data_IF_068189650158
#
_entry.id   IF_068189650158
#
_cell.length_a   1.000
_cell.length_b   1.000
_cell.length_c   1.000
_cell.angle_alpha   90.00
_cell.angle_beta   90.00
_cell.angle_gamma   90.00
#
_symmetry.space_group_name_H-M   'P 1'
#
loop_
_entity.id
_entity.type
_entity.pdbx_description
1 polymer ?
#
# COMPACT_ATOMS: atom_id res chain seq x y z
N UNK A 1 -16.36 -4.18 -2.90
CA UNK A 1 -15.56 -3.78 -2.18
C UNK A 1 -14.58 -4.86 -1.47
N UNK A 2 -13.55 -4.66 -0.71
CA UNK A 2 -13.08 -6.05 -0.17
C UNK A 2 -14.21 -6.66 1.12
N UNK A 3 -14.83 -7.51 1.25
CA UNK A 3 -15.12 -8.14 1.73
C UNK A 3 -14.21 -9.62 2.66
N UNK A 4 -13.89 -9.21 3.60
CA UNK A 4 -12.68 -10.37 4.73
C UNK A 4 -13.05 -10.75 5.78
N UNK A 5 -13.21 -11.48 6.55
CA UNK A 5 -13.18 -12.05 7.88
C UNK A 5 -11.82 -13.02 8.48
N UNK A 6 -10.54 -12.58 7.60
CA UNK A 6 -8.73 -12.96 8.13
C UNK A 6 -8.00 -11.71 7.65
N UNK A 7 -6.89 -11.32 8.28
CA UNK A 7 -6.24 -11.27 7.48
C UNK A 7 -5.58 -12.03 6.36
N UNK A 8 -4.99 -11.47 5.42
CA UNK A 8 -4.05 -12.12 4.24
C UNK A 8 -2.76 -12.49 5.01
N UNK A 9 -2.64 -11.26 5.50
CA UNK A 9 -1.14 -11.27 6.20
C UNK A 9 -1.14 -10.63 7.56
N UNK A 10 -0.69 -11.01 8.74
CA UNK A 10 -0.72 -10.50 10.09
C UNK A 10 -0.02 -10.30 10.27
N UNK A 11 0.67 -8.88 10.47
CA UNK A 11 2.03 -8.17 10.37
C UNK A 11 2.31 -7.91 11.96
N UNK A 12 3.59 -8.01 12.57
CA UNK A 12 4.55 -7.76 13.38
C UNK A 12 4.87 -6.23 13.43
N UNK A 13 5.46 -6.00 14.79
CA UNK A 13 5.93 -4.23 14.96
C UNK A 13 7.19 -4.44 13.91
N UNK A 14 7.97 -5.17 14.04
CA UNK A 14 8.75 -5.63 13.00
C UNK A 14 8.65 -4.80 11.74
N UNK A 15 8.28 -5.78 11.16
CA UNK A 15 7.47 -5.22 9.89
C UNK A 15 6.59 -3.81 9.59
N UNK A 16 5.94 -3.64 10.31
CA UNK A 16 5.34 -2.10 10.73
C UNK A 16 6.58 -1.59 10.78
N UNK A 17 7.34 -1.12 11.59
CA UNK A 17 8.54 -0.73 11.94
C UNK A 17 9.02 -0.21 10.18
N UNK A 18 9.52 -1.04 9.69
CA UNK A 18 10.03 -1.38 7.92
C UNK A 18 9.10 -0.80 7.13
N UNK A 19 8.17 -0.43 7.04
CA UNK A 19 7.05 -0.37 5.93
C UNK A 19 7.01 1.37 6.04
N UNK A 20 7.43 1.39 7.63
CA UNK A 20 7.46 2.88 8.18
C UNK A 20 8.92 3.33 8.01
N UNK A 21 9.42 3.23 8.09
CA UNK A 21 11.03 3.32 7.41
C UNK A 21 11.13 3.53 6.30
N UNK A 22 10.26 2.75 5.63
CA UNK A 22 10.58 3.24 3.83
C UNK A 22 9.54 3.99 3.63
N UNK A 23 8.51 4.32 4.02
CA UNK A 23 7.48 4.99 3.65
C UNK A 23 8.47 6.95 3.37
N UNK A 24 9.27 6.81 4.97
CA UNK A 24 9.67 8.27 5.18
C UNK A 24 10.77 8.59 3.67
N UNK A 25 11.26 7.54 3.11
CA UNK A 25 12.06 7.85 1.51
C UNK A 25 11.12 7.94 0.70
N UNK A 26 10.05 7.54 0.98
CA UNK A 26 8.74 7.38 -0.23
C UNK A 26 8.18 8.87 -0.15
N UNK A 27 8.10 9.86 0.85
CA UNK A 27 7.57 11.15 1.07
C UNK A 27 8.09 12.05 0.36
N UNK A 28 9.37 12.26 -0.12
CA UNK A 28 9.81 13.52 -1.06
C UNK A 28 9.68 13.29 -2.67
N UNK A 29 9.42 11.62 -3.03
CA UNK A 29 9.08 11.28 -4.42
C UNK A 29 8.01 11.28 -4.64
N UNK A 30 6.87 11.33 -3.73
CA UNK A 30 5.32 11.75 -3.67
C UNK A 30 4.79 13.12 -4.23
N UNK A 31 5.59 13.58 -3.40
CA UNK A 31 5.61 15.51 -3.39
C UNK A 31 6.08 15.66 -4.29
N UNK A 32 7.33 15.03 -4.70
CA UNK A 32 7.44 15.45 -6.55
C UNK A 32 6.58 14.63 -7.51
N UNK A 33 6.03 13.96 -7.04
CA UNK A 33 4.93 13.47 -8.42
C UNK A 33 3.53 14.01 -8.50
N UNK A 34 3.50 14.68 -7.87
CA UNK A 34 2.21 15.16 -7.18
C UNK A 34 2.38 16.42 -7.72
N UNK A 35 3.21 17.19 -7.96
CA UNK A 35 3.79 18.56 -8.47
C UNK A 35 4.51 18.45 -10.32
N UNK A 36 5.04 17.20 -10.67
CA UNK A 36 5.31 17.09 -11.90
C UNK A 36 5.08 16.07 -12.67
N UNK A 37 4.12 15.21 -12.02
CA UNK A 37 3.68 13.82 -13.08
C UNK A 37 4.31 13.52 -13.34
N UNK A 38 5.30 12.97 -12.78
CA UNK A 38 6.85 11.62 -13.27
C UNK A 38 5.56 10.21 -13.77
N UNK A 39 4.23 9.51 -12.94
CA UNK A 39 4.04 8.81 -12.88
C UNK A 39 1.79 9.93 -12.81
N UNK A 40 1.61 9.44 -14.01
CA UNK A 40 -0.16 10.32 -13.29
C UNK A 40 -0.96 9.76 -12.38
N UNK A 41 -1.84 10.88 -11.91
CA UNK A 41 -2.81 10.49 -10.89
C UNK A 41 -3.33 9.03 -11.07
N UNK A 42 -3.87 8.69 -12.19
CA UNK A 42 -4.60 7.36 -12.12
C UNK A 42 -3.74 6.34 -12.25
N UNK A 43 -2.71 6.06 -12.41
CA UNK A 43 -1.56 5.02 -12.37
C UNK A 43 -1.11 4.95 -10.86
N UNK A 44 -0.95 5.92 -10.06
CA UNK A 44 -0.81 6.18 -8.74
C UNK A 44 -2.06 5.58 -8.04
N UNK A 45 -3.20 6.01 -8.32
CA UNK A 45 -4.01 5.26 -7.40
C UNK A 45 -4.21 4.07 -8.33
N UNK A 46 -4.24 3.37 -8.73
CA UNK A 46 -4.52 1.77 -9.69
C UNK A 46 -2.64 1.35 -9.12
N UNK A 47 -2.13 1.34 -8.93
CA UNK A 47 -1.05 0.92 -7.58
C UNK A 47 -1.43 0.87 -6.81
N UNK A 48 -2.14 1.96 -5.75
CA UNK A 48 -2.42 2.04 -4.91
C UNK A 48 -3.98 1.46 -4.09
N UNK A 49 -4.64 0.84 -5.43
CA UNK A 49 -5.92 0.00 -5.32
C UNK A 49 -5.32 -1.67 -5.53
N UNK A 50 -4.38 -1.91 -6.23
CA UNK A 50 -3.77 -3.08 -6.58
C UNK A 50 -2.98 -3.49 -5.06
N UNK A 51 -1.93 -2.81 -4.60
CA UNK A 51 -1.46 -2.92 -3.18
C UNK A 51 -2.42 -3.33 -1.73
N UNK A 52 -3.78 -2.75 -2.07
CA UNK A 52 -4.88 -2.76 -1.01
C UNK A 52 -5.85 -4.37 -1.69
N UNK A 53 -5.89 -4.58 -2.63
CA UNK A 53 -6.18 -5.74 -2.68
C UNK A 53 -5.71 -6.94 -2.30
N UNK A 54 -4.40 -6.99 -2.37
CA UNK A 54 -2.95 -7.81 -1.81
C UNK A 54 -3.42 -7.85 -0.57
N UNK A 55 -3.20 -6.73 0.08
CA UNK A 55 -3.31 -6.58 1.53
C UNK A 55 -4.68 -6.77 2.00
N UNK A 56 -5.89 -6.96 1.40
CA UNK A 56 -7.57 -7.14 1.96
C UNK A 56 -7.71 -6.05 2.85
N UNK A 57 -7.02 -4.76 2.98
CA UNK A 57 -7.46 -3.87 3.74
C UNK A 57 -9.19 -3.21 3.52
N UNK A 58 -9.59 -3.86 4.34
CA UNK A 58 -11.32 -3.26 3.65
C UNK A 58 -11.98 -1.85 3.89
N UNK A 59 -11.13 -1.65 5.33
CA UNK A 59 -11.20 0.45 5.35
C UNK A 59 -10.40 0.80 4.01
N UNK A 60 -9.81 0.53 3.74
CA UNK A 60 -8.82 1.59 2.51
C UNK A 60 -9.20 1.53 1.37
N UNK A 61 -9.88 0.27 1.38
CA UNK A 61 -10.66 -0.51 -0.19
C UNK A 61 -11.88 0.49 -0.34
N UNK A 62 -12.60 0.96 0.91
CA UNK A 62 -13.76 1.95 0.93
C UNK A 62 -13.03 3.25 1.12
N UNK A 63 -12.51 3.61 1.21
CA UNK A 63 -11.69 5.15 1.31
C UNK A 63 -11.16 5.62 0.15
N UNK A 64 -10.25 4.32 -0.64
CA UNK A 64 -9.99 4.35 -2.23
C UNK A 64 -10.99 4.54 -3.23
N UNK A 65 -12.08 3.41 -2.90
CA UNK A 65 -13.30 3.36 -4.09
C UNK A 65 -14.18 4.60 -3.86
N UNK A 66 -14.13 5.47 -2.75
CA UNK A 66 -14.35 6.71 -3.26
C UNK A 66 -13.70 8.01 -3.74
N UNK A 67 -12.47 8.35 -3.12
CA UNK A 67 -11.46 8.70 -4.23
C UNK A 67 -11.07 8.73 -5.76
N UNK A 68 -11.28 7.33 -6.03
CA UNK A 68 -11.24 6.80 -7.29
C UNK A 68 -12.41 6.84 -8.14
N UNK A 69 -13.54 6.87 -7.60
CA UNK A 69 -14.75 7.40 -7.66
C UNK A 69 -14.94 9.27 -8.27
N UNK A 70 -14.52 9.87 -7.12
CA UNK A 70 -14.14 11.38 -7.08
C UNK A 70 -13.35 11.98 -8.60
N UNK A 71 -12.63 11.05 -8.78
CA UNK A 71 -11.51 11.32 -9.82
C UNK A 71 -12.09 11.12 -10.76
N UNK A 72 -12.96 10.25 -11.20
CA UNK A 72 -13.30 9.75 -12.91
C UNK A 72 -13.37 8.51 -12.81
N UNK A 73 -12.83 7.82 -11.89
CA UNK A 73 -12.85 6.13 -12.50
C UNK A 73 -14.10 5.81 -12.43
N UNK A 74 -14.17 4.62 -13.06
CA UNK A 74 -15.39 3.64 -13.51
C UNK A 74 -15.80 2.86 -12.24
N UNK A 75 -17.05 2.44 -11.61
CA UNK A 75 -17.35 1.42 -10.58
C UNK A 75 -16.74 -0.13 -11.22
N UNK A 76 -16.90 -0.09 -12.38
CA UNK A 76 -16.46 -1.54 -13.14
C UNK A 76 -14.54 -1.53 -13.10
N UNK A 77 -14.41 -0.63 -13.34
CA UNK A 77 -12.82 -0.52 -13.24
C UNK A 77 -12.22 -0.41 -11.58
N UNK A 78 -13.14 0.62 -10.79
CA UNK A 78 -12.03 -0.01 -9.17
C UNK A 78 -12.73 -1.51 -8.62
N UNK A 79 -13.82 -1.70 -9.25
CA UNK A 79 -14.12 -3.06 -8.82
C UNK A 79 -13.19 -4.63 -9.65
N UNK A 80 -12.53 -4.25 -10.83
CA UNK A 80 -11.80 -5.30 -11.81
C UNK A 80 -10.83 -5.21 -10.71
N UNK A 81 -9.93 -4.52 -10.14
CA UNK A 81 -8.72 -4.04 -9.23
C UNK A 81 -9.07 -4.85 -7.84
N UNK A 82 -10.10 -4.61 -7.15
CA UNK A 82 -10.27 -5.82 -6.13
C UNK A 82 -10.57 -7.18 -6.04
N UNK A 83 -10.97 -7.13 -7.65
CA UNK A 83 -11.05 -8.89 -8.20
C UNK A 83 -10.09 -9.41 -8.56
N UNK A 84 -8.64 -8.56 -8.68
CA UNK A 84 -7.54 -9.06 -9.23
C UNK A 84 -7.65 -9.16 -10.92
N UNK A 85 -8.65 -8.62 -11.32
CA UNK A 85 -8.57 -8.61 -12.77
C UNK A 85 -7.59 -7.70 -13.47
N UNK A 86 -7.14 -8.23 -14.40
CA UNK A 86 -6.30 -7.29 -15.57
C UNK A 86 -7.27 -6.41 -16.78
N UNK A 87 -8.72 -6.84 -16.85
CA UNK A 87 -9.77 -6.20 -17.59
C UNK A 87 -9.55 -4.29 -17.60
N UNK A 88 -8.70 -3.77 -16.55
CA UNK A 88 -8.81 -2.22 -16.96
C UNK A 88 -7.75 -1.85 -16.84
N UNK A 89 -6.09 -2.90 -16.53
CA UNK A 89 -5.13 -2.03 -16.49
C UNK A 89 -4.52 -1.86 -17.86
N UNK A 90 -4.07 -0.40 -17.89
CA UNK A 90 -3.43 -0.27 -19.28
C UNK A 90 -2.60 -1.04 -19.79
N UNK A 91 -1.66 -1.63 -20.84
CA UNK A 91 -0.38 -2.28 -20.80
C UNK A 91 0.66 -1.46 -20.81
N UNK A 92 0.74 -0.28 -20.84
CA UNK A 92 1.50 0.57 -20.50
C UNK A 92 1.97 0.44 -18.21
N UNK A 93 0.78 0.25 -17.80
CA UNK A 93 0.87 0.38 -16.48
C UNK A 93 1.46 -1.22 -15.88
N UNK A 94 0.84 -2.32 -16.37
CA UNK A 94 1.17 -3.04 -16.33
C UNK A 94 1.96 -3.63 -15.24
N UNK A 95 3.59 -3.61 -16.15
CA UNK A 95 4.40 -4.42 -15.06
C UNK A 95 4.51 -3.15 -13.71
N UNK A 96 3.87 -1.95 -13.78
CA UNK A 96 4.27 -1.24 -12.51
C UNK A 96 3.07 -2.05 -11.27
N UNK A 97 1.83 -2.00 -11.60
CA UNK A 97 1.08 -2.97 -10.70
C UNK A 97 1.55 -4.20 -10.37
N UNK A 98 1.89 -5.06 -11.55
CA UNK A 98 2.53 -6.56 -11.17
C UNK A 98 3.26 -6.30 -10.16
N UNK A 99 4.30 -5.42 -10.04
CA UNK A 99 5.51 -5.34 -9.43
C UNK A 99 5.08 -4.48 -8.00
N UNK A 100 3.72 -3.76 -7.94
CA UNK A 100 3.48 -3.34 -6.88
C UNK A 100 2.67 -4.39 -5.48
N UNK A 101 1.56 -5.45 -6.57
CA UNK A 101 1.16 -6.68 -5.85
C UNK A 101 2.14 -7.34 -5.86
N UNK A 102 2.90 -7.75 -6.18
CA UNK A 102 4.44 -8.82 -5.63
C UNK A 102 5.31 -8.20 -4.61
N UNK A 103 5.64 -6.78 -4.59
CA UNK A 103 5.78 -6.06 -3.30
C UNK A 103 5.28 -6.09 -2.14
N UNK A 104 3.51 -5.94 -2.39
CA UNK A 104 2.39 -5.73 -1.35
C UNK A 104 2.65 -7.47 -0.47
N UNK A 105 2.72 -8.49 -1.41
CA UNK A 105 2.65 -9.91 -1.59
C UNK A 105 4.15 -10.51 -0.31
N UNK A 106 4.82 -10.03 -0.70
CA UNK A 106 6.47 -10.01 -0.15
C UNK A 106 6.49 -8.78 1.34
N UNK A 107 5.06 -8.69 2.06
CA UNK A 107 5.57 -7.77 3.05
C UNK A 107 6.05 -6.87 2.76
N UNK A 108 6.36 -6.00 1.39
CA UNK A 108 6.96 -4.52 1.24
C UNK A 108 8.29 -4.93 1.40
N UNK A 109 8.48 -6.32 0.64
CA UNK A 109 9.84 -6.55 0.44
C UNK A 109 10.12 -6.59 -1.22
N UNK A 110 11.15 -6.47 -2.18
CA UNK A 110 11.30 -7.00 -3.27
C UNK A 110 12.74 -7.25 -3.37
N UNK A 111 12.95 -7.93 -4.91
CA UNK A 111 14.55 -8.70 -5.05
C UNK A 111 14.72 -7.52 -5.70
N UNK A 112 16.57 -7.23 -6.34
CA UNK A 112 17.08 -6.36 -6.65
C UNK A 112 16.54 -6.60 -8.37
N UNK A 113 16.45 -7.91 -8.68
CA UNK A 113 16.14 -8.32 -10.41
C UNK A 113 14.55 -7.75 -10.39
N UNK A 114 13.68 -7.89 -9.91
CA UNK A 114 12.22 -7.68 -9.75
C UNK A 114 12.11 -5.89 -9.88
N UNK A 115 13.32 -5.37 -8.95
CA UNK A 115 13.17 -3.99 -9.32
C UNK A 115 14.00 -3.42 -10.45
N UNK A 116 14.99 -4.24 -11.07
CA UNK A 116 15.84 -4.06 -12.16
C UNK A 116 14.77 -4.20 -13.30
N UNK A 117 14.26 -4.85 -13.24
CA UNK A 117 12.73 -5.19 -14.77
C UNK A 117 12.54 -3.73 -14.86
N UNK A 118 11.78 -3.63 -13.95
CA UNK A 118 10.83 -2.03 -13.05
C UNK A 118 11.64 -1.10 -13.66
N UNK A 119 12.76 -0.95 -13.88
CA UNK A 119 13.74 0.02 -14.23
C UNK A 119 14.06 -0.21 -15.77
N UNK A 120 14.24 -1.20 -16.61
CA UNK A 120 14.63 -1.21 -17.57
C UNK A 120 13.20 -0.72 -18.41
N UNK A 121 12.06 -1.02 -17.38
CA UNK A 121 11.11 -0.98 -18.63
C UNK A 121 10.58 0.77 -18.70
N UNK A 122 10.48 1.11 -17.12
CA UNK A 122 10.30 2.58 -16.99
C UNK A 122 10.98 3.65 -16.67
N UNK A 123 12.79 3.25 -16.74
CA UNK A 123 13.58 3.99 -16.34
C UNK A 123 13.58 4.36 -15.19
N UNK A 124 14.68 4.81 -14.17
CA UNK A 124 14.98 5.11 -12.74
C UNK A 124 13.88 6.13 -12.12
N UNK A 125 13.30 6.87 -12.97
CA UNK A 125 12.92 8.00 -12.19
C UNK A 125 11.43 7.59 -11.93
N UNK A 126 10.83 7.27 -13.28
CA UNK A 126 9.01 6.22 -12.75
C UNK A 126 9.27 5.02 -11.84
N UNK A 127 10.46 4.54 -12.19
CA UNK A 127 10.51 2.95 -11.14
C UNK A 127 10.75 3.95 -9.45
N UNK A 128 11.23 4.88 -9.11
CA UNK A 128 11.25 4.84 -8.11
C UNK A 128 9.96 5.87 -7.48
N UNK A 129 9.12 6.24 -8.73
CA UNK A 129 7.62 6.81 -8.06
C UNK A 129 6.92 5.66 -7.62
N UNK A 130 6.91 4.72 -9.06
CA UNK A 130 5.90 3.63 -8.10
C UNK A 130 6.11 2.99 -7.10
N UNK A 131 7.21 2.41 -7.08
CA UNK A 131 7.53 1.83 -5.33
C UNK A 131 7.56 2.98 -4.02
N UNK A 132 7.33 4.75 -4.59
CA UNK A 132 7.00 5.19 -3.75
C UNK A 132 5.61 5.20 -3.39
N UNK A 133 5.00 5.03 -4.31
CA UNK A 133 3.61 5.06 -4.29
C UNK A 133 2.82 3.66 -3.73
N UNK A 134 3.22 2.23 -4.02
CA UNK A 134 3.27 1.34 -3.15
C UNK A 134 3.76 0.91 -1.75
N UNK A 135 5.11 1.74 -1.84
CA UNK A 135 5.54 2.21 0.35
C UNK A 135 4.30 3.10 0.61
N UNK A 136 3.44 3.38 -0.15
CA UNK A 136 2.63 4.85 0.40
C UNK A 136 1.29 3.87 1.48
N UNK A 137 1.29 3.28 0.25
CA UNK A 137 -0.26 2.61 0.60
C UNK A 137 0.18 1.68 1.59
N UNK A 138 1.16 0.40 1.56
CA UNK A 138 1.15 -0.54 2.30
C UNK A 138 1.92 0.33 3.79
N UNK A 139 1.90 1.45 4.21
CA UNK A 139 2.07 2.35 5.10
C UNK A 139 0.34 2.57 5.46
N UNK A 140 -0.58 3.01 4.40
CA UNK A 140 -1.62 3.30 4.59
C UNK A 140 -2.55 1.92 5.30
N UNK A 141 -2.02 0.40 4.75
CA UNK A 141 -2.87 -1.10 4.80
C UNK A 141 -2.50 -1.02 5.98
N UNK A 142 -1.19 -1.05 6.60
CA UNK A 142 -0.79 -1.71 8.09
C UNK A 142 -1.37 -0.70 9.14
N UNK A 143 -1.82 0.10 8.90
CA UNK A 143 -3.12 1.15 9.68
C UNK A 143 -4.52 0.78 9.50
N UNK A 144 -4.24 0.78 8.24
CA UNK A 144 -6.13 0.55 8.12
C UNK A 144 -6.68 -1.25 8.55
N UNK A 145 -5.31 -1.98 8.61
CA UNK A 145 -6.30 -3.70 9.27
C UNK A 145 -6.49 -3.89 9.88
N UNK A 146 -5.80 -3.26 11.17
CA UNK A 146 -6.31 -3.53 12.64
C UNK A 146 -8.15 -2.35 12.72
N UNK A 147 -7.84 -1.62 11.99
CA UNK A 147 -8.84 -0.65 12.27
C UNK A 147 -10.33 -1.16 11.79
N UNK A 148 -9.66 -2.33 10.41
CA UNK A 148 -10.96 -3.03 9.74
C UNK A 148 -11.64 -3.94 10.55
N UNK A 149 -9.97 -4.83 11.42
CA UNK A 149 -10.50 -5.78 12.19
C UNK A 149 -11.87 -5.46 13.38
N UNK A 150 -11.64 -4.25 13.96
CA UNK A 150 -11.80 -4.05 15.24
C UNK A 150 -13.24 -3.07 14.94
N UNK A 151 -13.63 -2.75 13.70
CA UNK A 151 -14.62 -2.40 13.24
C UNK A 151 -15.75 -3.75 12.66
N UNK A 152 -15.26 -4.69 12.30
CA UNK A 152 -16.01 -6.38 11.89
C UNK A 152 -16.03 -6.77 13.14
N UNK A 153 -15.22 -6.66 14.22
CA UNK A 153 -15.55 -7.06 16.15
C UNK A 153 -17.01 -6.24 16.63
N UNK A 154 -17.16 -5.16 16.21
CA UNK A 154 -17.75 -4.35 16.66
C UNK A 154 -19.12 -4.62 15.91
N UNK A 155 -19.52 -5.44 15.05
CA UNK A 155 -20.42 -5.74 13.96
C UNK A 155 -20.58 -7.40 14.30
N UNK A 156 -19.90 -7.66 15.51
CA UNK A 156 -20.08 -9.04 15.13
C UNK A 156 -19.77 -10.05 14.36
N UNK A 157 -18.66 -9.83 13.37
CA UNK A 157 -18.05 -10.35 12.28
C UNK A 157 -16.01 -10.49 12.52
N UNK A 158 -15.62 -11.12 14.06
CA UNK A 158 -14.55 -11.13 14.02
C UNK A 158 -13.60 -11.63 12.73
N UNK A 159 -12.66 -11.17 12.93
CA UNK A 159 -11.69 -11.57 12.13
C UNK A 159 -10.82 -13.32 12.36
N UNK A 160 -11.44 -14.32 12.01
CA UNK A 160 -10.89 -15.48 12.74
C UNK A 160 -9.15 -15.52 13.28
N UNK A 161 -8.35 -15.27 12.32
CA UNK A 161 -7.03 -15.25 12.46
C UNK A 161 -6.28 -14.14 13.81
N UNK A 162 -7.12 -13.64 14.41
CA UNK A 162 -7.05 -12.19 15.36
C UNK A 162 -7.22 -12.29 16.65
N UNK A 163 -6.76 -11.76 17.42
CA UNK A 163 -7.41 -11.30 19.19
C UNK A 163 -7.38 -9.93 18.96
N UNK A 164 -8.74 -9.27 19.69
CA UNK A 164 -8.29 -7.99 20.55
C UNK A 164 -7.29 -7.49 20.94
N UNK A 165 -6.44 -7.78 21.49
CA UNK A 165 -4.92 -7.14 22.38
C UNK A 165 -4.19 -7.01 21.04
N UNK A 166 -4.42 -8.06 19.68
CA UNK A 166 -3.09 -7.74 18.76
C UNK A 166 -3.54 -6.53 17.81
N UNK A 167 -5.47 -6.64 17.80
CA UNK A 167 -6.54 -5.20 17.00
C UNK A 167 -5.44 -3.92 17.91
N UNK A 168 -5.57 -4.15 19.01
CA UNK A 168 -5.53 -3.03 19.81
C UNK A 168 -3.69 -2.23 19.78
N UNK A 169 -3.19 -3.51 19.70
CA UNK A 169 -1.32 -3.78 19.89
C UNK A 169 -1.27 -2.73 18.51
N UNK A 170 -1.66 -3.59 18.16
CA UNK A 170 -0.95 -2.40 16.21
C UNK A 170 -1.73 -1.16 15.90
N UNK A 171 -3.02 -1.20 16.06
CA UNK A 171 -3.68 0.27 16.41
C UNK A 171 -2.84 1.62 16.59
N UNK A 172 -1.87 1.10 17.99
CA UNK A 172 -1.21 2.14 19.08
C UNK A 172 0.05 2.22 18.62
N UNK A 173 0.54 1.05 17.76
CA UNK A 173 2.09 1.10 17.79
C UNK A 173 2.62 2.54 16.75
N UNK A 174 1.71 2.58 15.55
CA UNK A 174 1.77 4.06 14.87
C UNK A 174 2.39 4.93 15.44
N UNK A 175 1.55 4.83 16.79
CA UNK A 175 2.09 6.25 17.88
C UNK A 175 3.66 6.01 18.16
N UNK A 176 3.68 5.42 18.00
CA UNK A 176 5.59 5.30 18.80
C UNK A 176 6.25 4.60 17.20
N UNK A 177 6.17 4.17 16.62
CA UNK A 177 6.87 3.81 15.51
C UNK A 177 6.86 4.72 14.55
N UNK A 178 6.02 5.43 14.05
CA UNK A 178 5.72 6.75 13.29
C UNK A 178 7.11 7.67 13.52
N UNK A 179 6.86 8.29 14.76
CA UNK A 179 7.92 9.23 15.33
C UNK A 179 9.68 8.52 15.38
N UNK A 180 9.66 7.33 15.46
CA UNK A 180 10.91 6.63 15.52
C UNK A 180 11.76 6.61 14.51
N UNK A 181 10.57 5.66 13.44
CA UNK A 181 10.85 5.84 11.83
C UNK A 181 11.20 6.72 11.33
N UNK A 182 10.85 8.07 11.49
CA UNK A 182 11.12 9.15 10.73
C UNK A 182 12.46 10.13 11.51
N UNK A 183 12.43 9.91 12.70
CA UNK A 183 14.05 10.07 12.60
C UNK A 183 14.80 9.35 12.49
N UNK A 184 14.83 7.74 12.52
CA UNK A 184 15.60 7.02 12.49
C UNK A 184 15.71 6.97 10.20
N UNK A 185 15.09 7.60 9.49
CA UNK A 185 15.10 7.49 8.08
C UNK A 185 15.99 8.66 7.93
N UNK A 186 16.47 9.80 8.66
CA UNK A 186 17.20 11.27 8.72
C UNK A 186 18.77 10.69 8.79
N UNK A 187 18.71 9.66 9.59
CA UNK A 187 20.21 9.27 9.46
C UNK A 187 20.66 8.44 8.31
N UNK A 188 19.41 7.58 7.69
CA UNK A 188 19.76 6.31 6.88
C UNK A 188 20.03 7.20 5.38
N UNK A 189 19.72 8.33 5.35
CA UNK A 189 19.75 9.38 4.31
C UNK A 189 20.90 10.32 4.10
N UNK A 190 21.60 10.31 5.83
CA UNK A 190 23.11 10.78 5.71
C UNK A 190 24.23 9.94 5.17
N UNK A 191 23.83 8.25 5.06
CA UNK A 191 25.00 7.64 4.66
C UNK A 191 24.68 7.01 3.72
N UNK A 192 23.82 7.28 2.55
CA UNK A 192 23.49 7.03 1.05
C UNK A 192 24.19 8.27 0.48
#
# INVERSE_FOLDING_TARGET
MIEVDAYKHRYSFREMYKIFLNMFSSIPLLKRNKREQIIDKDFTERIMLAVTEVNGCAICSYAHTKMALESGFSIEEVESFFAGSDTYIKPEEAMGILFAQSYADNQGNYSDEAYQTLVDYYGEEKSKTILAAARGMMAGNVIGLPMSAISARFKGKKYSNSSFFYEIGMLLAPLLLIPISGIHSLFRRKSS
#
